data_IF_352080247733
#
_entry.id   IF_352080247733
#
_cell.length_a   1.000
_cell.length_b   1.000
_cell.length_c   1.000
_cell.angle_alpha   90.00
_cell.angle_beta   90.00
_cell.angle_gamma   90.00
#
_symmetry.space_group_name_H-M   'P 1'
#
loop_
_entity.id
_entity.type
_entity.pdbx_description
1 polymer ?
#
# COMPACT_ATOMS: atom_id res chain seq x y z
N UNK A 1 -45.72 -61.09 -9.24
CA UNK A 1 -46.90 -60.56 -10.09
C UNK A 1 -46.37 -58.80 -10.70
N UNK A 2 -47.00 -58.55 -11.91
CA UNK A 2 -46.36 -57.21 -12.14
C UNK A 2 -47.31 -56.25 -12.03
N UNK A 3 -46.81 -55.16 -12.11
CA UNK A 3 -47.67 -53.69 -12.45
C UNK A 3 -46.32 -52.17 -11.90
N UNK A 4 -46.16 -51.99 -12.97
CA UNK A 4 -46.23 -50.84 -13.86
C UNK A 4 -45.52 -49.73 -13.30
N UNK A 5 -44.52 -48.77 -13.72
CA UNK A 5 -44.04 -47.50 -13.30
C UNK A 5 -45.62 -46.18 -13.40
N UNK A 6 -44.81 -45.63 -12.42
CA UNK A 6 -44.51 -44.01 -12.60
C UNK A 6 -43.52 -42.57 -12.54
N UNK A 7 -43.20 -42.62 -13.82
CA UNK A 7 -42.04 -41.48 -13.51
C UNK A 7 -43.03 -40.25 -13.36
N UNK A 8 -42.52 -39.11 -12.47
CA UNK A 8 -42.51 -38.14 -12.52
C UNK A 8 -41.79 -37.20 -12.07
N UNK A 9 -40.93 -36.49 -12.83
CA UNK A 9 -40.29 -35.56 -12.27
C UNK A 9 -40.70 -34.61 -11.85
N UNK A 10 -39.78 -34.29 -10.43
CA UNK A 10 -40.16 -32.95 -10.12
C UNK A 10 -38.95 -32.58 -9.26
N UNK A 11 -37.93 -31.94 -9.16
CA UNK A 11 -37.19 -31.13 -8.56
C UNK A 11 -36.01 -31.03 -8.45
N UNK A 12 -35.18 -30.70 -9.66
CA UNK A 12 -33.27 -30.29 -9.09
C UNK A 12 -33.68 -29.00 -8.44
N UNK A 13 -33.10 -28.69 -7.60
CA UNK A 13 -32.70 -27.50 -6.54
C UNK A 13 -32.15 -27.62 -5.55
N UNK A 14 -31.04 -27.86 -5.61
CA UNK A 14 -29.51 -28.17 -4.61
C UNK A 14 -28.91 -26.80 -4.80
N UNK A 15 -29.32 -25.78 -3.90
CA UNK A 15 -28.80 -24.54 -4.30
C UNK A 15 -27.33 -25.19 -3.82
N UNK A 16 -26.43 -24.54 -5.11
CA UNK A 16 -24.83 -24.19 -4.68
C UNK A 16 -25.04 -22.90 -3.91
N UNK A 17 -24.50 -22.98 -2.91
CA UNK A 17 -24.26 -22.40 -2.08
C UNK A 17 -22.79 -22.09 -1.06
N UNK A 18 -21.61 -21.99 -1.61
CA UNK A 18 -20.61 -22.46 -0.82
C UNK A 18 -19.31 -22.04 -1.58
N UNK A 19 -19.46 -20.83 -2.77
CA UNK A 19 -18.16 -20.13 -3.12
C UNK A 19 -18.28 -19.01 -3.98
N UNK A 20 -18.26 -18.24 -2.82
CA UNK A 20 -18.50 -16.91 -3.14
C UNK A 20 -17.95 -15.83 -2.27
N UNK A 21 -16.81 -15.89 -1.46
CA UNK A 21 -16.44 -14.80 -0.75
C UNK A 21 -14.79 -15.37 -0.67
N UNK A 22 -13.99 -15.18 -1.60
CA UNK A 22 -13.04 -14.25 -1.42
C UNK A 22 -12.27 -13.46 -2.84
N UNK A 23 -12.76 -12.69 -3.56
CA UNK A 23 -12.01 -12.17 -4.37
C UNK A 23 -12.03 -10.64 -4.87
N UNK A 24 -12.72 -10.32 -3.42
CA UNK A 24 -12.41 -8.56 -2.73
C UNK A 24 -11.80 -8.12 -2.21
N UNK A 25 -10.01 -7.93 -2.78
CA UNK A 25 -9.28 -7.09 -1.31
C UNK A 25 -8.17 -6.85 -2.82
N UNK A 26 -8.10 -7.11 -4.33
CA UNK A 26 -7.44 -6.22 -5.46
C UNK A 26 -7.99 -5.52 -6.31
N UNK A 27 -9.04 -5.42 -6.31
CA UNK A 27 -9.84 -4.26 -7.47
C UNK A 27 -10.04 -2.93 -7.20
N UNK A 28 -9.99 -2.40 -6.00
CA UNK A 28 -9.83 -1.11 -5.96
C UNK A 28 -8.99 -0.27 -6.59
N UNK A 29 -7.53 -0.78 -6.70
CA UNK A 29 -6.42 -0.17 -7.34
C UNK A 29 -6.49 0.79 -8.15
N UNK A 30 -7.07 -0.46 -9.54
CA UNK A 30 -7.21 -0.19 -11.08
C UNK A 30 -8.80 0.63 -11.03
N UNK A 31 -9.47 1.06 -10.36
CA UNK A 31 -10.36 2.00 -10.69
C UNK A 31 -10.42 3.36 -10.86
N UNK A 32 -8.75 3.63 -10.77
CA UNK A 32 -8.64 5.31 -11.16
C UNK A 32 -7.72 5.51 -12.16
N UNK A 33 -7.54 4.60 -13.46
CA UNK A 33 -6.58 4.55 -14.71
C UNK A 33 -7.82 3.71 -15.66
N UNK A 34 -7.66 3.84 -16.95
CA UNK A 34 -8.01 3.47 -17.40
C UNK A 34 -7.85 2.02 -17.93
N UNK A 35 -8.82 1.20 -18.60
CA UNK A 35 -7.91 -0.13 -18.92
C UNK A 35 -7.57 -0.26 -19.57
N UNK A 36 -7.19 0.42 -20.99
CA UNK A 36 -6.02 0.86 -21.73
C UNK A 36 -4.86 1.20 -21.12
N UNK A 37 -4.76 2.04 -19.91
CA UNK A 37 -3.41 2.85 -19.30
C UNK A 37 -3.09 1.41 -18.85
N UNK A 38 -4.06 0.45 -17.72
CA UNK A 38 -3.51 -0.44 -17.20
C UNK A 38 -2.87 -1.76 -17.86
N UNK A 39 -3.71 -1.80 -19.25
CA UNK A 39 -2.77 -2.48 -20.59
C UNK A 39 -1.43 -2.50 -20.75
N UNK A 40 -1.40 -0.78 -20.59
CA UNK A 40 0.19 -0.35 -21.48
C UNK A 40 1.10 -0.56 -19.53
N UNK A 41 0.39 -0.55 -18.82
CA UNK A 41 1.26 -0.85 -16.98
C UNK A 41 2.03 -2.55 -17.62
N UNK A 42 0.87 -3.13 -18.05
CA UNK A 42 1.19 -4.27 -18.13
C UNK A 42 2.02 -4.90 -19.55
N UNK A 43 2.09 -4.39 -20.18
CA UNK A 43 2.67 -4.60 -21.48
C UNK A 43 4.21 -3.42 -21.74
N UNK A 44 4.38 -2.92 -21.18
CA UNK A 44 5.59 -2.41 -21.66
C UNK A 44 6.56 -1.91 -20.10
N UNK A 45 7.76 -1.51 -20.66
CA UNK A 45 8.81 -1.23 -19.36
C UNK A 45 8.08 0.15 -18.49
N UNK A 46 7.53 -0.42 -17.20
CA UNK A 46 7.25 0.33 -16.44
C UNK A 46 7.93 1.20 -16.16
N UNK A 47 8.02 3.09 -16.19
CA UNK A 47 9.56 3.80 -15.35
C UNK A 47 9.47 3.52 -14.06
N UNK A 48 8.88 3.34 -13.48
CA UNK A 48 8.56 3.00 -11.71
C UNK A 48 9.42 1.54 -11.82
N UNK A 49 8.93 0.69 -12.52
CA UNK A 49 9.86 -0.81 -12.26
C UNK A 49 11.67 -0.60 -12.51
N UNK A 50 12.00 0.34 -13.82
CA UNK A 50 13.18 0.19 -14.29
C UNK A 50 14.31 1.28 -13.14
N UNK A 51 13.43 2.53 -12.50
CA UNK A 51 13.24 3.07 -11.16
C UNK A 51 14.33 1.98 -9.85
N UNK A 52 13.15 1.43 -9.91
CA UNK A 52 13.25 0.54 -8.69
C UNK A 52 14.41 -0.96 -8.97
N UNK A 53 14.38 -1.20 -10.38
CA UNK A 53 15.12 -2.22 -10.22
C UNK A 53 16.83 -2.09 -10.48
N UNK A 54 16.89 -0.53 -11.38
CA UNK A 54 18.24 -0.30 -11.68
C UNK A 54 19.00 0.76 -11.17
N UNK A 55 18.35 1.59 -10.07
CA UNK A 55 18.50 2.62 -8.93
C UNK A 55 18.64 1.47 -7.71
N UNK A 56 17.23 1.64 -7.24
CA UNK A 56 17.29 1.05 -5.86
C UNK A 56 17.87 -0.45 -5.76
N UNK A 57 17.33 -1.64 -6.85
CA UNK A 57 18.17 -2.82 -6.63
C UNK A 57 19.66 -2.55 -6.50
N UNK A 58 20.17 -2.14 -7.54
CA UNK A 58 21.85 -1.71 -7.27
C UNK A 58 22.30 -0.93 -6.16
N UNK A 59 21.22 -0.30 -6.03
CA UNK A 59 21.33 0.43 -4.24
C UNK A 59 21.87 -0.66 -2.92
N UNK A 60 20.69 -1.42 -3.18
CA UNK A 60 20.29 -2.64 -2.11
C UNK A 60 21.39 -3.83 -2.71
N UNK A 61 22.03 -3.79 -3.56
CA UNK A 61 23.56 -4.48 -3.28
C UNK A 61 24.14 -3.87 -3.05
N UNK A 62 25.04 -2.67 -3.35
CA UNK A 62 26.14 -1.99 -2.96
C UNK A 62 26.17 -2.14 -1.51
N UNK A 63 27.88 -2.52 -0.94
CA UNK A 63 28.47 -2.37 0.03
C UNK A 63 28.73 -0.81 0.94
N UNK A 64 28.25 -0.46 1.42
CA UNK A 64 28.42 1.07 2.16
C UNK A 64 29.26 1.17 3.32
N UNK A 65 29.40 2.34 4.19
CA UNK A 65 29.95 2.25 5.02
C UNK A 65 31.04 1.86 5.74
N UNK A 66 31.35 2.03 6.83
CA UNK A 66 32.73 1.37 7.40
C UNK A 66 32.31 -0.03 7.72
N UNK A 67 31.33 -0.58 7.42
CA UNK A 67 31.24 -2.44 7.83
C UNK A 67 31.65 -3.05 6.69
N UNK A 68 31.19 -2.11 5.28
CA UNK A 68 31.49 -2.59 3.99
C UNK A 68 30.26 -3.67 4.11
N UNK A 69 29.25 -3.42 4.11
CA UNK A 69 27.98 -4.01 3.99
C UNK A 69 26.83 -3.78 2.79
N UNK A 70 26.24 -4.88 2.33
CA UNK A 70 25.31 -3.98 1.53
C UNK A 70 23.99 -4.84 2.51
N UNK A 71 22.72 -3.96 1.93
CA UNK A 71 21.26 -4.44 2.39
C UNK A 71 21.06 -5.76 2.36
N UNK A 72 21.53 -6.48 0.84
CA UNK A 72 21.77 -7.86 0.48
C UNK A 72 22.39 -8.94 1.59
N UNK A 73 23.38 -8.31 1.94
CA UNK A 73 24.66 -8.95 3.10
C UNK A 73 23.43 -9.47 4.74
N UNK A 74 22.63 -8.24 4.65
CA UNK A 74 21.73 -9.07 5.90
C UNK A 74 20.50 -9.36 5.60
N UNK A 75 19.64 -9.25 4.65
CA UNK A 75 18.06 -9.34 3.91
C UNK A 75 18.48 -9.99 3.18
N UNK A 76 17.46 -11.35 3.13
CA UNK A 76 16.85 -11.43 1.60
C UNK A 76 15.80 -11.16 1.60
N UNK A 77 15.46 -10.74 0.38
CA UNK A 77 14.12 -10.20 -0.49
C UNK A 77 12.90 -10.71 0.11
N UNK A 78 12.80 -11.84 0.37
CA UNK A 78 12.07 -12.85 0.52
C UNK A 78 11.47 -12.85 2.11
N UNK A 79 12.55 -12.27 2.91
CA UNK A 79 11.70 -11.97 4.35
C UNK A 79 11.64 -10.60 4.53
N UNK A 80 12.16 -9.62 2.74
CA UNK A 80 11.20 -8.09 3.00
C UNK A 80 9.98 -7.61 2.62
N UNK A 81 9.63 -8.83 1.80
CA UNK A 81 8.37 -8.61 1.21
C UNK A 81 7.48 -8.57 2.14
N UNK A 82 7.21 -9.67 3.21
CA UNK A 82 6.56 -9.63 4.07
C UNK A 82 6.28 -8.91 5.19
N UNK A 83 7.70 -8.13 5.37
CA UNK A 83 7.91 -6.93 6.25
C UNK A 83 7.12 -5.44 5.56
N UNK A 84 7.72 -4.83 4.67
CA UNK A 84 7.49 -4.21 3.76
C UNK A 84 6.04 -3.68 3.77
N UNK A 85 4.74 -4.48 3.51
CA UNK A 85 3.43 -4.72 3.80
C UNK A 85 3.28 -3.67 5.57
N UNK A 86 3.75 -3.81 6.30
CA UNK A 86 3.65 -3.59 7.68
C UNK A 86 3.72 -2.69 8.23
N UNK A 87 4.74 -1.57 7.05
CA UNK A 87 4.94 -0.38 7.75
C UNK A 87 3.97 0.94 7.34
N UNK A 88 3.97 2.01 8.52
CA UNK A 88 4.21 2.25 9.10
C UNK A 88 4.51 1.39 11.01
N UNK A 89 5.59 1.22 11.60
CA UNK A 89 5.68 0.14 12.99
C UNK A 89 5.77 1.38 13.75
N UNK A 90 5.68 0.45 14.95
CA UNK A 90 5.82 1.22 15.99
C UNK A 90 7.63 0.83 16.13
N UNK A 91 8.45 1.43 16.93
CA UNK A 91 9.90 1.62 17.72
C UNK A 91 10.02 1.75 18.60
N UNK A 92 10.01 0.74 19.76
CA UNK A 92 10.41 0.65 21.16
C UNK A 92 11.25 1.36 21.66
N UNK A 93 12.83 1.17 20.80
CA UNK A 93 13.58 2.27 21.39
C UNK A 93 13.36 3.95 21.28
N UNK A 94 12.49 4.46 20.13
CA UNK A 94 11.60 5.55 19.76
C UNK A 94 10.97 6.06 20.58
N UNK A 95 10.44 5.18 21.40
CA UNK A 95 8.44 4.87 21.71
C UNK A 95 7.78 6.11 20.77
N UNK A 96 8.12 5.29 18.90
CA UNK A 96 7.58 6.19 17.98
C UNK A 96 7.04 5.36 17.07
N UNK A 97 6.26 5.46 16.33
CA UNK A 97 5.66 4.88 15.14
C UNK A 97 6.75 5.60 13.98
N UNK A 98 7.36 4.64 12.99
CA UNK A 98 8.71 5.22 11.81
C UNK A 98 8.31 4.71 10.57
N UNK A 99 8.19 5.41 9.74
CA UNK A 99 8.25 4.76 8.64
C UNK A 99 9.09 3.94 7.89
N UNK A 100 8.77 3.31 6.63
CA UNK A 100 10.18 2.41 6.11
C UNK A 100 11.54 3.46 5.59
N UNK A 101 10.80 4.21 5.33
CA UNK A 101 12.47 5.62 4.97
C UNK A 101 13.15 5.79 6.08
N UNK A 102 12.30 5.73 6.92
CA UNK A 102 13.35 5.98 8.18
C UNK A 102 14.07 4.74 8.68
N UNK A 103 13.21 3.66 8.38
CA UNK A 103 14.10 2.57 8.63
C UNK A 103 15.21 2.05 8.22
N UNK A 104 15.43 2.60 6.70
CA UNK A 104 16.36 2.59 5.70
C UNK A 104 17.14 3.46 6.32
N UNK A 105 16.79 4.37 6.73
CA UNK A 105 18.04 5.53 7.06
C UNK A 105 18.37 5.10 8.66
N UNK A 106 18.09 4.78 9.29
CA UNK A 106 18.55 3.71 10.63
C UNK A 106 19.87 2.57 10.15
N UNK A 107 18.68 1.56 9.08
CA UNK A 107 19.91 0.96 8.62
C UNK A 107 21.29 0.98 8.65
N UNK A 108 21.36 2.25 7.69
CA UNK A 108 22.29 2.76 6.86
C UNK A 108 23.54 3.35 8.38
N UNK A 109 23.08 4.05 8.89
CA UNK A 109 23.54 4.63 10.36
C UNK A 109 23.86 3.87 11.02
N UNK A 110 23.39 3.03 11.35
CA UNK A 110 23.47 1.73 12.80
C UNK A 110 24.09 0.17 12.57
N UNK A 111 23.78 -0.20 10.97
CA UNK A 111 24.31 -1.38 11.06
C UNK A 111 25.57 -1.60 10.24
N UNK A 112 25.13 -0.67 8.94
CA UNK A 112 26.28 0.05 7.74
C UNK A 112 27.51 0.82 7.91
N UNK A 113 26.88 1.53 9.37
CA UNK A 113 28.00 2.43 9.44
C UNK A 113 28.39 3.77 8.46
N UNK A 114 27.36 3.93 7.82
CA UNK A 114 27.66 5.59 6.91
C UNK A 114 27.06 6.61 7.86
N UNK A 115 28.18 7.58 7.78
CA UNK A 115 28.44 8.61 8.87
C UNK A 115 27.07 9.89 8.12
N UNK A 116 26.57 9.88 6.88
CA UNK A 116 25.70 10.79 5.78
C UNK A 116 24.54 9.52 5.60
N UNK A 117 23.68 9.08 6.12
CA UNK A 117 22.62 8.30 5.84
C UNK A 117 22.15 9.00 4.84
N UNK A 118 21.34 8.44 3.56
CA UNK A 118 20.19 8.92 2.59
C UNK A 118 19.34 9.92 2.97
N UNK A 119 19.15 11.42 3.17
CA UNK A 119 18.08 11.86 3.62
C UNK A 119 16.56 11.38 3.27
N UNK A 120 15.79 11.56 3.99
CA UNK A 120 14.49 11.10 3.97
C UNK A 120 14.00 11.94 2.60
N UNK A 121 13.41 11.22 1.61
CA UNK A 121 12.66 12.18 0.34
C UNK A 121 13.89 12.19 -0.77
N UNK A 122 14.97 11.82 -0.38
CA UNK A 122 16.43 11.79 -1.30
C UNK A 122 15.71 10.62 -2.53
N UNK A 123 16.70 10.80 -3.96
CA UNK A 123 16.43 9.70 -4.72
C UNK A 123 17.17 8.72 -4.32
N UNK A 124 18.01 8.78 -3.68
CA UNK A 124 18.50 6.91 -3.04
C UNK A 124 17.87 6.44 -2.07
N UNK A 125 17.29 6.74 -1.00
CA UNK A 125 16.47 6.37 -0.28
C UNK A 125 14.89 6.03 -0.57
N UNK A 126 13.97 6.95 -1.70
CA UNK A 126 13.33 6.82 -2.55
C UNK A 126 13.69 5.79 -3.73
N UNK A 127 14.29 5.44 -4.47
CA UNK A 127 14.82 4.11 -5.04
C UNK A 127 14.99 3.39 -4.27
N UNK A 128 15.67 3.26 -3.34
CA UNK A 128 15.38 1.79 -1.74
C UNK A 128 14.07 1.92 -1.41
N UNK A 129 13.53 2.47 -1.83
CA UNK A 129 11.70 2.82 -0.91
C UNK A 129 11.39 1.30 -1.62
N UNK A 130 11.32 2.01 -3.48
CA UNK A 130 10.69 1.76 -4.46
C UNK A 130 10.83 0.25 -4.75
N UNK A 131 12.14 0.09 -4.79
CA UNK A 131 12.29 -1.36 -4.87
C UNK A 131 12.03 -2.18 -4.17
N UNK A 132 12.02 -1.94 -2.45
CA UNK A 132 11.35 -2.76 -1.14
C UNK A 132 9.93 -2.98 -1.73
N UNK A 133 9.06 -2.13 -2.42
CA UNK A 133 7.85 -2.29 -2.72
C UNK A 133 7.72 -2.75 -3.64
N UNK A 134 8.21 -2.60 -4.66
CA UNK A 134 8.53 -3.28 -6.09
C UNK A 134 8.78 -4.47 -5.95
N UNK A 135 9.57 -5.37 -5.19
CA UNK A 135 9.58 -6.61 -4.52
C UNK A 135 8.73 -7.40 -3.86
N UNK A 136 8.13 -6.34 -2.92
CA UNK A 136 7.07 -7.14 -1.95
C UNK A 136 5.49 -6.51 -3.07
N UNK A 137 5.19 -6.40 -4.39
CA UNK A 137 4.52 -6.25 -5.00
C UNK A 137 3.77 -7.91 -5.02
N UNK A 138 2.11 -7.32 -4.74
CA UNK A 138 1.00 -8.56 -4.26
C UNK A 138 0.98 -8.94 -2.81
N UNK A 139 2.14 -9.12 -2.24
CA UNK A 139 1.86 -8.50 -0.88
C UNK A 139 0.49 -7.88 -0.10
N UNK A 140 -0.10 -8.54 0.97
CA UNK A 140 -1.16 -8.13 1.66
C UNK A 140 -0.54 -7.30 2.54
N UNK A 141 -1.27 -5.61 2.35
CA UNK A 141 -1.15 -4.45 3.62
C UNK A 141 -1.79 -4.84 4.22
N UNK A 142 -0.66 -4.85 5.87
CA UNK A 142 -1.22 -5.28 6.97
C UNK A 142 -0.84 -4.22 8.34
N UNK A 143 -0.88 -2.98 8.23
CA UNK A 143 -0.43 -2.18 8.92
C UNK A 143 -1.19 -2.26 10.33
N UNK A 144 -0.60 -1.89 11.36
CA UNK A 144 -1.02 -2.11 12.67
C UNK A 144 -1.43 -0.50 13.56
N UNK A 145 -2.70 -0.89 13.84
CA UNK A 145 -3.33 1.02 13.83
C UNK A 145 -3.61 0.86 15.43
N UNK A 146 -3.54 -0.41 16.08
CA UNK A 146 -4.11 0.06 17.56
C UNK A 146 -3.97 -1.19 18.61
N UNK A 147 -2.56 -1.63 18.06
CA UNK A 147 -1.67 -2.66 19.27
C UNK A 147 -1.24 -2.16 20.90
N UNK A 148 -0.60 -0.68 20.03
CA UNK A 148 0.08 0.09 20.93
C UNK A 148 -0.43 1.64 21.52
N UNK A 149 -0.73 1.85 22.79
CA UNK A 149 -1.43 3.41 22.70
C UNK A 149 -1.10 4.46 22.17
N UNK A 150 0.63 4.44 21.90
CA UNK A 150 1.41 5.18 20.70
C UNK A 150 0.57 5.27 19.24
N UNK A 151 0.26 3.75 18.86
CA UNK A 151 0.18 3.85 17.53
C UNK A 151 -1.02 3.84 17.34
N UNK A 152 -2.33 3.83 18.20
CA UNK A 152 -3.50 4.84 18.08
C UNK A 152 -3.50 6.18 18.24
N UNK A 153 -2.37 6.83 19.16
CA UNK A 153 -2.39 7.99 19.26
C UNK A 153 -1.95 8.55 17.93
N UNK A 154 -0.83 8.10 17.09
CA UNK A 154 -0.72 8.43 16.08
C UNK A 154 -1.49 8.00 14.99
N UNK A 155 -2.49 7.15 14.80
CA UNK A 155 -3.28 6.86 13.96
C UNK A 155 -4.37 7.82 14.28
N UNK A 156 -5.28 7.92 14.98
CA UNK A 156 -6.01 9.23 15.89
C UNK A 156 -4.97 10.44 15.10
N UNK A 157 -4.68 10.75 14.86
CA UNK A 157 -3.68 12.52 14.75
C UNK A 157 -3.83 11.79 13.34
N UNK A 158 -3.75 10.86 12.49
CA UNK A 158 -3.56 10.62 11.08
C UNK A 158 -4.71 10.97 10.63
N UNK A 159 -5.67 10.70 11.18
CA UNK A 159 -7.48 10.31 10.61
C UNK A 159 -7.59 12.34 11.05
N UNK A 160 -7.25 12.73 11.98
CA UNK A 160 -7.46 14.15 12.12
C UNK A 160 -6.87 14.86 11.01
N UNK A 161 -5.77 14.63 10.73
CA UNK A 161 -5.24 15.21 10.06
C UNK A 161 -5.86 14.95 8.12
N UNK A 162 -6.50 13.94 8.13
CA UNK A 162 -6.53 13.50 6.85
C UNK A 162 -8.38 14.30 6.73
N UNK A 163 -9.15 14.77 7.65
CA UNK A 163 -10.61 15.12 7.61
C UNK A 163 -10.08 16.36 7.93
N UNK A 164 -8.90 17.26 8.46
CA UNK A 164 -8.94 18.47 8.80
C UNK A 164 -8.86 19.33 7.83
N UNK A 165 -9.49 20.54 7.50
CA UNK A 165 -9.82 21.45 6.46
C UNK A 165 -8.92 22.53 6.36
N UNK A 166 -8.02 22.41 5.75
CA UNK A 166 -7.09 24.04 5.84
C UNK A 166 -7.10 24.63 4.25
N UNK A 167 -6.26 25.97 4.47
CA UNK A 167 -5.71 26.42 3.58
C UNK A 167 -7.21 27.55 3.15
N UNK A 168 -6.75 28.94 2.07
CA UNK A 168 -8.07 29.53 1.59
C UNK A 168 -9.43 28.92 0.96
N UNK A 169 -9.04 27.80 0.30
CA UNK A 169 -9.58 26.47 -0.64
C UNK A 169 -11.14 25.92 0.72
N UNK A 170 -10.52 25.72 2.43
CA UNK A 170 -11.16 25.16 3.25
C UNK A 170 -11.27 23.46 3.01
N UNK A 171 -10.71 23.07 2.38
CA UNK A 171 -10.12 21.85 1.64
C UNK A 171 -9.78 20.64 2.93
N UNK A 172 -9.97 19.57 2.54
CA UNK A 172 -9.70 18.42 3.49
C UNK A 172 -8.99 17.38 2.45
N UNK A 173 -8.56 16.36 2.64
CA UNK A 173 -8.38 14.89 2.15
C UNK A 173 -9.36 14.08 1.82
N UNK A 174 -10.45 13.72 2.82
CA UNK A 174 -11.43 13.55 3.42
C UNK A 174 -12.58 13.85 1.83
N UNK A 175 -12.10 15.47 1.59
CA UNK A 175 -13.11 16.14 0.86
C UNK A 175 -13.18 15.46 -0.47
N UNK A 176 -11.72 15.02 -1.01
CA UNK A 176 -11.83 14.62 -2.70
C UNK A 176 -11.65 13.16 -2.55
N UNK A 177 -10.95 12.40 -1.43
CA UNK A 177 -10.58 10.76 -1.46
C UNK A 177 -11.72 10.34 -0.78
N UNK A 178 -12.36 10.55 -0.42
CA UNK A 178 -13.98 10.24 0.15
C UNK A 178 -14.91 10.97 -0.41
N UNK A 179 -15.18 11.76 0.07
CA UNK A 179 -16.33 12.32 -0.41
C UNK A 179 -16.99 12.24 -2.03
N UNK A 180 -15.46 12.68 -2.95
CA UNK A 180 -16.04 12.42 -4.35
C UNK A 180 -15.08 11.28 -5.10
N UNK A 181 -14.55 10.70 -4.52
CA UNK A 181 -14.08 9.50 -5.00
C UNK A 181 -14.64 8.96 -6.54
N UNK A 182 -16.30 9.15 -6.28
CA UNK A 182 -17.18 8.66 -7.48
C UNK A 182 -17.91 9.88 -7.80
N UNK A 183 -17.70 10.91 -7.97
CA UNK A 183 -18.30 12.15 -8.88
C UNK A 183 -17.37 12.78 -9.80
N UNK A 184 -17.22 12.79 -10.92
CA UNK A 184 -16.57 14.01 -12.30
C UNK A 184 -16.62 14.98 -11.25
N UNK A 185 -15.48 15.93 -11.87
CA UNK A 185 -15.35 16.92 -11.47
C UNK A 185 -16.33 18.06 -11.62
N UNK A 186 -17.30 17.70 -12.82
CA UNK A 186 -17.64 18.80 -13.56
C UNK A 186 -19.39 18.71 -12.74
N UNK A 187 -19.82 17.98 -11.50
CA UNK A 187 -20.88 17.91 -10.44
C UNK A 187 -20.81 18.67 -9.32
N UNK A 188 -19.31 19.44 -9.23
CA UNK A 188 -18.98 20.06 -8.49
C UNK A 188 -18.81 21.88 -8.58
N UNK A 189 -19.69 22.29 -9.49
CA UNK A 189 -19.46 23.55 -9.66
C UNK A 189 -20.91 23.86 -9.63
N UNK A 190 -21.79 23.02 -9.62
CA UNK A 190 -23.34 22.64 -9.66
C UNK A 190 -24.28 22.28 -8.27
N UNK A 191 -23.75 22.26 -7.25
CA UNK A 191 -24.01 21.85 -6.30
C UNK A 191 -24.05 23.14 -5.24
N UNK A 192 -24.43 24.23 -5.27
CA UNK A 192 -24.79 25.21 -4.29
C UNK A 192 -25.31 24.53 -2.95
N UNK A 193 -25.67 23.48 -2.54
CA UNK A 193 -26.40 22.77 -1.64
C UNK A 193 -26.09 22.11 -0.58
N UNK A 194 -24.60 21.74 -0.64
CA UNK A 194 -23.56 20.85 0.02
C UNK A 194 -23.14 21.65 1.57
N UNK A 195 -23.46 22.75 1.36
CA UNK A 195 -22.32 23.96 1.91
C UNK A 195 -22.98 24.19 3.27
N UNK A 196 -24.41 24.11 3.05
CA UNK A 196 -25.21 24.44 4.78
C UNK A 196 -25.87 22.93 5.51
N UNK A 197 -25.36 22.51 6.43
CA UNK A 197 -25.77 21.87 7.26
C UNK A 197 -24.32 21.43 8.10
#
# INVERSE_FOLDING_TARGET
MKLKGKLLLFGALALASAFGINEAISQEAGQAISEEDLALYKTGINPGEVFAQEVGGKLFNTPMGKSNKSCASCHSEEKLKKAVGTYPKYNEKLNAVISLQQRIQMCQKLNQGVENPFPLKSEENTALLTYLKYIASGEKINVDTSSNPVVKEYYDYGKYVFELKRGKRNLSCQTCHEYFKKRAVSSCCNSRTVFNS
#
